data_IF_629177198963
#
_entry.id   IF_629177198963
#
_cell.length_a   1.000
_cell.length_b   1.000
_cell.length_c   1.000
_cell.angle_alpha   90.00
_cell.angle_beta   90.00
_cell.angle_gamma   90.00
#
_symmetry.space_group_name_H-M   'P 1'
#
loop_
_entity.id
_entity.type
_entity.pdbx_description
1 polymer ?
#
# COMPACT_ATOMS: atom_id res chain seq x y z
N UNK A 1 17.41 11.17 21.29
CA UNK A 1 17.21 10.04 21.30
C UNK A 1 15.09 9.76 21.44
N UNK A 2 15.11 9.27 20.35
CA UNK A 2 13.96 8.32 19.82
C UNK A 2 14.07 7.89 18.96
N UNK A 3 14.99 6.15 19.01
CA UNK A 3 14.57 5.32 18.08
C UNK A 3 13.22 4.87 18.35
N UNK A 4 12.25 5.14 17.27
CA UNK A 4 11.35 4.16 16.83
C UNK A 4 11.36 3.18 14.85
N UNK A 5 11.47 2.41 14.75
CA UNK A 5 11.20 1.76 14.03
C UNK A 5 10.56 2.16 12.63
N UNK A 6 11.33 2.52 11.69
CA UNK A 6 10.91 2.38 10.51
C UNK A 6 9.73 1.59 9.98
N UNK A 7 9.38 0.71 10.46
CA UNK A 7 7.78 -0.20 10.02
C UNK A 7 7.24 0.97 10.20
N UNK A 8 6.73 1.62 9.24
CA UNK A 8 4.81 2.41 9.45
C UNK A 8 4.28 1.17 9.36
N UNK A 9 2.53 1.01 10.21
CA UNK A 9 1.65 0.95 10.03
C UNK A 9 1.28 0.12 8.90
N UNK A 10 1.67 1.00 7.96
CA UNK A 10 1.14 0.91 6.18
C UNK A 10 1.92 -0.36 5.48
N UNK A 11 2.77 0.00 5.79
CA UNK A 11 3.89 -0.56 5.02
C UNK A 11 3.28 -2.26 5.46
N UNK A 12 3.24 -2.70 7.01
CA UNK A 12 2.88 -3.74 7.55
C UNK A 12 1.78 -4.01 7.36
N UNK A 13 0.96 -3.44 7.08
CA UNK A 13 -0.39 -4.27 6.74
C UNK A 13 -0.52 -4.40 5.10
N UNK A 14 0.29 -3.56 4.22
CA UNK A 14 0.75 -3.84 2.68
C UNK A 14 1.24 -5.22 2.37
N UNK A 15 2.26 -5.08 3.36
CA UNK A 15 3.28 -6.63 3.47
C UNK A 15 2.48 -7.92 3.73
N UNK A 16 1.37 -7.70 4.75
CA UNK A 16 0.46 -8.83 5.38
C UNK A 16 -0.41 -8.77 3.78
N UNK A 17 -0.79 -8.24 3.03
CA UNK A 17 -2.06 -8.15 1.91
C UNK A 17 -0.81 -8.98 0.79
N UNK A 18 -0.01 -8.62 0.86
CA UNK A 18 0.90 -9.14 0.04
C UNK A 18 1.39 -10.58 0.08
N UNK A 19 1.64 -10.89 1.35
CA UNK A 19 2.00 -12.42 1.46
C UNK A 19 1.19 -13.36 2.00
N UNK A 20 -0.59 -13.01 2.25
CA UNK A 20 -1.69 -13.75 2.65
C UNK A 20 -2.52 -13.82 1.23
N UNK A 21 -2.54 -12.62 0.58
CA UNK A 21 -3.67 -12.82 -0.99
C UNK A 21 -2.87 -12.85 -2.30
N UNK A 22 -1.34 -12.78 -1.97
CA UNK A 22 -0.19 -12.98 -3.40
C UNK A 22 0.56 -13.71 -3.21
N UNK A 23 0.41 -14.68 -2.05
CA UNK A 23 1.93 -15.44 -1.50
C UNK A 23 3.29 -14.81 -2.02
N UNK A 24 3.68 -13.70 -1.72
CA UNK A 24 5.03 -12.99 -1.94
C UNK A 24 5.52 -13.23 -0.96
N UNK A 25 6.61 -13.76 -1.21
CA UNK A 25 8.19 -13.97 0.23
C UNK A 25 8.18 -12.86 0.72
N UNK A 26 7.99 -13.15 1.91
CA UNK A 26 8.05 -11.49 2.77
C UNK A 26 9.51 -10.77 2.91
N UNK A 27 10.85 -11.75 2.70
CA UNK A 27 11.87 -11.34 2.42
C UNK A 27 11.91 -10.99 1.21
N UNK A 28 11.54 -10.73 0.00
CA UNK A 28 11.62 -9.69 -1.29
C UNK A 28 10.31 -8.55 -1.00
N UNK A 29 9.78 -8.50 -0.20
CA UNK A 29 8.96 -7.28 0.44
C UNK A 29 10.29 -5.85 1.05
N UNK A 30 10.24 -5.08 0.46
CA UNK A 30 11.53 -4.35 1.10
C UNK A 30 10.87 -3.09 0.22
N UNK A 31 10.84 -1.93 0.86
CA UNK A 31 10.54 -0.47 0.65
C UNK A 31 11.19 -0.22 -0.74
N UNK A 32 12.31 -0.07 -1.24
CA UNK A 32 12.87 -0.29 -2.23
C UNK A 32 12.38 -0.85 -3.53
N UNK A 33 12.02 -1.47 -3.13
CA UNK A 33 11.37 -2.84 -4.49
C UNK A 33 10.40 -2.09 -5.10
N UNK A 34 10.25 -2.26 -6.76
CA UNK A 34 9.85 -2.05 -7.64
C UNK A 34 8.26 -3.02 -7.55
N UNK A 35 7.41 -2.84 -7.82
CA UNK A 35 6.11 -3.44 -7.81
C UNK A 35 6.06 -4.20 -8.41
N UNK A 36 6.60 -4.22 -9.83
CA UNK A 36 6.79 -5.11 -11.09
C UNK A 36 8.23 -6.37 -11.04
N UNK A 37 8.81 -5.95 -9.62
CA UNK A 37 9.98 -7.17 -9.09
C UNK A 37 9.13 -7.80 -7.69
N UNK A 38 7.96 -8.06 -7.36
CA UNK A 38 7.17 -8.61 -6.52
C UNK A 38 6.51 -9.79 -7.50
N UNK A 39 6.86 -9.78 -8.59
CA UNK A 39 6.61 -11.37 -9.15
C UNK A 39 5.15 -11.09 -9.14
N UNK A 40 4.00 -10.00 -8.66
CA UNK A 40 2.74 -9.60 -9.31
C UNK A 40 2.79 -9.20 -10.97
N UNK A 41 1.82 -10.64 -11.30
CA UNK A 41 0.99 -10.18 -12.95
C UNK A 41 0.45 -9.00 -13.15
N UNK A 42 -0.29 -8.83 -14.04
CA UNK A 42 -1.00 -7.84 -14.42
C UNK A 42 -2.20 -7.71 -13.73
N UNK A 43 -3.09 -9.15 -13.49
CA UNK A 43 -4.00 -9.32 -12.40
C UNK A 43 -4.10 -9.08 -10.86
N UNK A 44 -3.34 -9.55 -10.80
CA UNK A 44 -2.58 -9.32 -9.25
C UNK A 44 -2.11 -8.10 -8.90
N UNK A 45 -1.79 -7.23 -9.75
CA UNK A 45 -1.65 -6.32 -9.51
C UNK A 45 -3.10 -5.15 -9.27
N UNK A 46 -3.89 -5.15 -10.11
CA UNK A 46 -5.18 -4.95 -10.35
C UNK A 46 -5.94 -5.28 -8.82
N UNK A 47 -5.87 -6.78 -8.49
CA UNK A 47 -6.55 -7.28 -7.21
C UNK A 47 -5.84 -7.04 -5.68
N UNK A 48 -4.43 -6.48 -5.80
CA UNK A 48 -3.43 -6.00 -4.79
C UNK A 48 -3.80 -4.53 -4.65
N UNK A 49 -4.18 -3.64 -5.77
CA UNK A 49 -4.53 -1.90 -5.57
C UNK A 49 -6.32 -2.13 -5.04
N UNK A 50 -7.21 -3.39 -5.48
CA UNK A 50 -8.46 -3.43 -4.71
C UNK A 50 -8.07 -3.71 -3.41
N UNK A 51 -7.69 -4.21 -3.18
CA UNK A 51 -6.82 -5.14 -1.53
C UNK A 51 -6.60 -4.01 -1.08
N UNK A 52 -5.84 -3.07 -1.65
CA UNK A 52 -5.35 -2.53 -0.17
C UNK A 52 -6.44 -1.28 -0.58
N UNK A 53 -6.83 -0.72 -1.18
CA UNK A 53 -7.95 0.40 -1.38
C UNK A 53 -9.02 0.07 -0.35
N UNK A 54 -9.44 -1.63 -0.34
CA UNK A 54 -10.50 -1.61 0.78
C UNK A 54 -10.26 -2.31 1.91
N UNK A 55 -8.49 -2.44 2.39
CA UNK A 55 -8.14 -2.36 3.78
C UNK A 55 -7.79 -1.04 4.36
N UNK A 56 -7.58 -0.06 3.64
CA UNK A 56 -7.29 1.20 4.72
C UNK A 56 -8.77 2.72 3.78
N UNK A 57 -9.93 1.88 3.59
CA UNK A 57 -11.28 2.73 2.86
C UNK A 57 -10.48 4.22 1.64
N UNK A 58 -9.75 3.68 0.78
CA UNK A 58 -9.28 4.90 0.50
C UNK A 58 -9.51 4.29 -1.30
N UNK A 59 -9.10 5.33 -2.27
CA UNK A 59 -9.11 5.51 -3.43
C UNK A 59 -7.43 5.85 -4.06
N UNK A 60 -6.81 4.60 -4.38
CA UNK A 60 -5.80 4.98 -5.10
C UNK A 60 -5.77 5.10 -6.58
N UNK A 61 -6.02 5.86 -7.39
CA UNK A 61 -6.00 6.39 -8.86
C UNK A 61 -4.90 5.10 -9.31
N UNK A 62 -5.42 4.12 -10.95
CA UNK A 62 -4.98 3.31 -11.05
C UNK A 62 -4.03 4.06 -11.95
N UNK A 63 -3.91 5.12 -12.48
CA UNK A 63 -3.17 5.83 -13.43
C UNK A 63 -1.79 5.72 -12.44
N UNK A 64 -1.40 6.35 -11.40
CA UNK A 64 -1.02 6.42 -10.39
C UNK A 64 0.08 4.72 -10.32
N UNK A 65 -0.94 3.96 -10.27
CA UNK A 65 0.02 2.71 -10.40
C UNK A 65 0.16 1.61 -11.42
N UNK A 66 0.16 2.26 -12.88
CA UNK A 66 0.41 1.73 -14.15
C UNK A 66 1.73 1.11 -13.65
N UNK A 67 2.07 -0.27 -14.28
CA UNK A 67 2.99 -1.10 -14.50
C UNK A 67 3.70 -0.54 -15.59
N UNK A 68 3.53 0.49 -16.41
CA UNK A 68 4.53 1.20 -17.35
C UNK A 68 5.30 1.89 -16.85
N UNK A 69 4.60 2.78 -15.98
CA UNK A 69 5.35 3.73 -14.94
C UNK A 69 6.55 2.96 -14.08
N UNK A 70 7.06 2.23 -14.67
CA UNK A 70 8.32 0.91 -13.97
C UNK A 70 8.89 1.64 -12.82
N UNK A 71 8.88 2.43 -12.41
CA UNK A 71 9.42 3.74 -11.08
C UNK A 71 8.53 3.16 -9.52
N UNK A 72 7.33 2.90 -9.75
CA UNK A 72 6.86 2.69 -8.48
C UNK A 72 7.16 1.55 -7.44
N UNK A 73 7.73 1.91 -6.80
CA UNK A 73 8.84 1.07 -5.42
C UNK A 73 7.03 1.23 -4.58
N UNK A 74 7.65 0.35 -3.49
CA UNK A 74 6.44 -0.28 -2.19
C UNK A 74 6.53 0.85 -1.60
N UNK A 75 7.56 1.28 -1.30
CA UNK A 75 7.42 3.06 -0.38
C UNK A 75 6.53 4.22 -0.93
N UNK A 76 7.17 4.25 -2.46
CA UNK A 76 6.08 5.57 -2.74
C UNK A 76 4.55 4.77 -2.65
N UNK A 77 3.83 3.49 -2.70
CA UNK A 77 3.15 3.40 -2.53
C UNK A 77 2.58 3.79 -0.94
N UNK A 78 3.57 3.31 -0.15
CA UNK A 78 3.07 3.60 0.92
C UNK A 78 2.88 4.81 1.86
N UNK A 79 3.95 6.06 1.19
CA UNK A 79 4.15 7.24 1.16
C UNK A 79 2.93 8.04 1.01
N UNK A 80 2.24 7.45 -0.23
CA UNK A 80 0.62 8.15 -0.85
C UNK A 80 -0.30 7.87 0.08
N UNK A 81 -0.28 6.72 0.47
CA UNK A 81 -1.16 5.61 1.70
C UNK A 81 -1.32 6.94 3.02
N UNK A 82 0.01 7.05 3.22
CA UNK A 82 0.10 7.34 4.33
C UNK A 82 -0.07 9.10 3.97
N UNK A 83 0.26 9.44 3.93
CA UNK A 83 -0.55 11.13 2.88
C UNK A 83 -1.84 11.42 3.35
N UNK A 84 -2.44 10.24 2.01
CA UNK A 84 -4.24 10.38 2.27
C UNK A 84 -4.52 9.68 4.14
N UNK A 85 -4.43 9.32 4.48
CA UNK A 85 -4.21 8.55 6.23
C UNK A 85 -4.23 9.83 6.70
N UNK A 86 -3.30 10.58 7.19
CA UNK A 86 -3.05 11.32 7.72
C UNK A 86 -3.58 12.99 7.49
N UNK A 87 -4.14 12.98 6.25
CA UNK A 87 -5.01 14.23 5.72
C UNK A 87 -6.25 14.17 5.90
N UNK A 88 -6.88 12.82 6.36
CA UNK A 88 -8.35 12.48 6.48
C UNK A 88 -8.90 12.10 8.24
N UNK A 89 -7.95 12.70 9.18
CA UNK A 89 -8.08 12.84 10.37
C UNK A 89 -8.99 13.82 10.46
N UNK A 90 -9.49 14.54 9.76
CA UNK A 90 -10.93 14.95 10.17
C UNK A 90 -11.96 14.77 10.46
N UNK A 91 -12.32 14.36 11.83
CA UNK A 91 -13.38 13.56 12.16
C UNK A 91 -14.59 13.88 11.64
N UNK A 92 -15.12 13.26 10.80
CA UNK A 92 -16.49 12.93 10.53
C UNK A 92 -17.57 12.16 11.91
N UNK A 93 -17.45 12.84 12.54
CA UNK A 93 -18.43 12.49 13.88
C UNK A 93 -20.01 13.48 13.36
N UNK A 94 -20.21 12.24 12.58
CA UNK A 94 -21.92 12.17 11.96
C UNK A 94 -22.12 11.16 12.39
N UNK A 95 -22.75 10.85 13.38
CA UNK A 95 -23.99 9.93 14.03
C UNK A 95 -24.62 11.25 14.36
N UNK A 96 -26.23 10.88 14.98
CA UNK A 96 -27.30 9.85 14.60
C UNK A 96 -28.38 10.61 13.86
N UNK A 97 -28.94 9.12 12.98
CA UNK A 97 -30.72 9.47 13.03
C UNK A 97 -31.15 8.11 12.53
#
# INVERSE_FOLDING_TARGET
MSSASFTTPVFNSIAAILVNNFEVAPTSIVPGVPLSELGLDSLALMEFVFAVEDAFQLRLPEDKLDPREAGITLQRLCDAIEAQIRCDIEPSMAAPA
#
